data_IF_131863991369
#
_entry.id   IF_131863991369
#
_cell.length_a   1.000
_cell.length_b   1.000
_cell.length_c   1.000
_cell.angle_alpha   90.00
_cell.angle_beta   90.00
_cell.angle_gamma   90.00
#
_symmetry.space_group_name_H-M   'P 1'
#
loop_
_entity.id
_entity.type
_entity.pdbx_description
1 polymer ?
#
# COMPACT_ATOMS: atom_id res chain seq x y z
N UNK A 1 -13.56 -32.35 36.61
CA UNK A 1 -11.83 -32.35 37.04
C UNK A 1 -11.27 -32.04 35.51
N UNK A 2 -11.07 -33.09 34.96
CA UNK A 2 -10.39 -32.74 33.57
C UNK A 2 -11.04 -31.89 32.35
N UNK A 3 -12.10 -32.50 32.79
CA UNK A 3 -12.97 -31.06 31.43
C UNK A 3 -13.25 -29.44 31.77
N UNK A 4 -13.35 -29.38 32.83
CA UNK A 4 -12.91 -28.14 33.36
C UNK A 4 -11.52 -27.00 33.43
N UNK A 5 -10.82 -27.99 33.51
CA UNK A 5 -9.38 -27.87 33.34
C UNK A 5 -9.00 -27.74 31.82
N UNK A 6 -9.49 -28.47 30.89
CA UNK A 6 -9.19 -28.53 29.27
C UNK A 6 -10.46 -27.32 28.86
N UNK A 7 -11.38 -27.19 29.38
CA UNK A 7 -12.29 -25.72 29.06
C UNK A 7 -11.23 -24.70 29.21
N UNK A 8 -10.71 -24.45 30.36
CA UNK A 8 -9.77 -23.33 30.92
C UNK A 8 -8.99 -23.35 30.63
N UNK A 9 -8.23 -24.62 30.04
CA UNK A 9 -6.99 -23.90 28.88
C UNK A 9 -7.14 -23.73 27.50
N UNK A 10 -8.11 -23.83 27.05
CA UNK A 10 -8.77 -23.60 25.58
C UNK A 10 -9.06 -22.14 25.54
N UNK A 11 -10.47 -22.09 26.61
CA UNK A 11 -10.28 -20.50 26.91
C UNK A 11 -9.05 -19.40 26.92
N UNK A 12 -8.18 -19.56 27.53
CA UNK A 12 -7.27 -19.07 27.87
C UNK A 12 -6.29 -19.22 26.06
N UNK A 13 -6.46 -20.08 26.17
CA UNK A 13 -5.39 -20.12 24.06
C UNK A 13 -6.24 -18.94 23.06
N UNK A 14 -7.36 -18.90 23.34
CA UNK A 14 -8.15 -18.70 22.47
C UNK A 14 -7.94 -16.71 22.72
N UNK A 15 -8.38 -16.29 23.91
CA UNK A 15 -7.80 -14.75 24.48
C UNK A 15 -6.44 -14.21 24.07
N UNK A 16 -5.72 -15.37 24.46
CA UNK A 16 -4.01 -15.12 23.85
C UNK A 16 -3.73 -14.66 21.92
N UNK A 17 -4.61 -15.17 21.75
CA UNK A 17 -4.65 -15.28 19.86
C UNK A 17 -5.05 -13.79 19.16
N UNK A 18 -5.32 -12.95 19.65
CA UNK A 18 -6.08 -11.80 19.30
C UNK A 18 -4.81 -10.22 19.78
N UNK A 19 -4.28 -11.13 19.85
CA UNK A 19 -2.99 -9.51 19.58
C UNK A 19 -2.73 -9.49 18.24
N UNK A 20 -3.52 -9.21 17.29
CA UNK A 20 -2.89 -8.61 16.31
C UNK A 20 -2.72 -6.90 16.39
N UNK A 21 -1.69 -7.11 16.50
CA UNK A 21 -0.99 -5.70 16.46
C UNK A 21 -1.11 -5.05 14.84
N UNK A 22 -2.16 -4.60 14.43
CA UNK A 22 -1.92 -3.66 13.48
C UNK A 22 -0.75 -2.61 13.70
N UNK A 23 0.32 -3.02 13.58
CA UNK A 23 1.57 -1.74 13.04
C UNK A 23 0.67 -0.49 11.60
N UNK A 24 -0.32 0.38 12.86
CA UNK A 24 -0.58 0.82 11.92
C UNK A 24 0.85 2.14 11.57
N UNK A 25 1.23 2.22 9.49
CA UNK A 25 2.66 3.19 9.98
C UNK A 25 2.04 3.91 9.05
N UNK A 26 1.60 4.45 9.96
CA UNK A 26 1.47 5.98 9.54
C UNK A 26 2.13 7.05 9.70
N UNK A 27 3.07 7.46 8.42
CA UNK A 27 3.99 8.67 9.02
C UNK A 27 3.10 10.13 9.44
N UNK A 28 3.11 9.76 10.61
CA UNK A 28 2.56 11.12 11.40
C UNK A 28 3.76 11.75 11.64
N UNK A 29 5.11 12.38 11.07
CA UNK A 29 6.08 12.91 11.32
C UNK A 29 5.43 14.40 11.22
N UNK A 30 5.54 14.59 12.68
CA UNK A 30 5.35 16.43 13.12
C UNK A 30 6.57 16.80 13.21
N UNK A 31 7.47 16.76 11.92
CA UNK A 31 9.02 17.30 11.79
C UNK A 31 9.02 17.61 10.41
N UNK A 32 10.29 18.20 10.14
CA UNK A 32 11.07 18.58 8.70
C UNK A 32 11.23 16.84 7.91
N UNK A 33 10.40 16.54 6.61
CA UNK A 33 10.96 15.66 5.92
C UNK A 33 12.36 15.51 5.54
N UNK A 34 13.06 14.49 5.65
CA UNK A 34 14.46 13.98 5.47
C UNK A 34 14.73 14.71 3.87
N UNK A 35 15.76 14.99 3.72
CA UNK A 35 16.78 15.59 2.35
C UNK A 35 16.73 14.38 1.81
N UNK A 36 15.93 14.08 0.68
CA UNK A 36 16.39 13.03 -0.23
C UNK A 36 16.93 13.68 -1.78
N UNK A 37 17.91 12.81 -2.50
CA UNK A 37 17.96 12.89 -3.73
C UNK A 37 17.40 12.22 -4.92
N UNK A 38 17.13 13.16 -6.14
CA UNK A 38 16.82 12.32 -7.09
C UNK A 38 17.58 11.35 -8.40
N UNK A 39 16.87 10.56 -8.57
CA UNK A 39 17.88 9.90 -9.74
C UNK A 39 18.46 10.99 -10.96
N UNK A 40 19.58 11.41 -10.67
CA UNK A 40 20.02 12.11 -11.88
C UNK A 40 19.97 11.20 -13.62
N UNK A 41 19.93 11.90 -14.21
CA UNK A 41 19.76 11.64 -15.70
C UNK A 41 18.62 10.72 -15.73
N UNK A 42 17.32 10.71 -15.46
CA UNK A 42 16.70 9.86 -15.24
C UNK A 42 16.00 10.00 -17.13
N UNK A 43 16.00 8.79 -17.75
CA UNK A 43 15.25 8.56 -18.60
C UNK A 43 13.71 8.11 -18.85
N UNK A 44 12.67 8.79 -18.76
CA UNK A 44 11.61 8.79 -18.68
C UNK A 44 10.55 7.93 -19.79
N UNK A 45 11.04 7.42 -21.08
CA UNK A 45 11.12 6.72 -21.84
C UNK A 45 11.01 4.80 -21.64
N UNK A 46 12.37 4.94 -20.89
CA UNK A 46 12.33 3.83 -20.21
C UNK A 46 11.71 3.27 -18.85
N UNK A 47 11.37 4.38 -18.39
CA UNK A 47 10.20 4.05 -17.29
C UNK A 47 8.54 3.99 -17.58
N UNK A 48 7.98 4.23 -18.98
CA UNK A 48 7.07 4.14 -18.96
C UNK A 48 6.76 2.53 -19.47
N UNK A 49 5.10 1.73 -19.00
CA UNK A 49 4.68 0.62 -19.04
C UNK A 49 4.34 0.70 -17.65
N UNK A 50 3.98 -0.56 -17.48
CA UNK A 50 3.33 -1.29 -16.08
C UNK A 50 4.12 -1.37 -14.68
N UNK A 51 3.97 -1.16 -13.78
CA UNK A 51 4.61 -1.88 -12.69
C UNK A 51 4.06 -1.93 -11.33
N UNK A 52 4.62 -2.95 -10.67
CA UNK A 52 4.11 -3.57 -10.07
C UNK A 52 4.45 -3.39 -8.64
N UNK A 53 3.60 -2.69 -7.28
CA UNK A 53 3.84 -2.51 -6.03
C UNK A 53 4.09 -3.17 -5.67
N UNK A 54 5.67 -3.69 -4.79
CA UNK A 54 6.20 -4.68 -4.29
C UNK A 54 5.99 -4.52 -2.35
N UNK A 55 6.01 -3.23 -2.32
CA UNK A 55 5.99 -2.48 -0.70
C UNK A 55 5.53 -0.87 -0.49
N UNK A 56 4.76 -0.55 -0.09
CA UNK A 56 4.26 0.32 0.31
C UNK A 56 3.64 1.05 2.13
N UNK A 57 4.17 2.00 2.38
CA UNK A 57 3.63 2.78 3.56
C UNK A 57 2.09 2.77 3.46
N UNK A 58 1.74 2.39 4.82
CA UNK A 58 0.29 2.41 4.81
C UNK A 58 -0.54 3.94 4.61
N UNK A 59 -1.52 4.00 3.27
CA UNK A 59 -1.80 4.64 2.97
C UNK A 59 -3.49 4.97 3.17
N UNK A 60 -5.07 5.75 3.28
CA UNK A 60 -5.71 5.77 2.99
C UNK A 60 -6.82 5.24 2.38
N UNK A 61 -6.12 5.49 1.13
CA UNK A 61 -7.00 5.74 -0.44
C UNK A 61 -6.24 3.71 -0.56
N UNK A 62 -5.13 3.46 -0.26
CA UNK A 62 -4.72 1.82 -0.57
C UNK A 62 -5.31 0.91 0.35
N UNK A 63 -6.04 1.12 0.97
CA UNK A 63 -6.49 0.40 1.95
C UNK A 63 -7.33 -1.07 1.61
N UNK A 64 -7.09 -1.94 1.95
CA UNK A 64 -7.40 -3.39 0.80
C UNK A 64 -7.21 -3.59 -0.41
N UNK A 65 -6.03 -2.82 -1.07
CA UNK A 65 -5.98 -3.48 -2.29
C UNK A 65 -5.00 -4.02 -2.18
N UNK A 66 -4.45 -4.95 -3.35
CA UNK A 66 -3.86 -6.30 -3.41
C UNK A 66 -3.34 -5.82 -4.84
N UNK A 67 -2.19 -6.95 -5.14
CA UNK A 67 -1.86 -6.62 -6.44
C UNK A 67 -2.14 -5.75 -6.84
N UNK A 68 -1.01 -4.27 -6.79
CA UNK A 68 -1.68 -3.11 -7.25
C UNK A 68 -0.81 -2.94 -8.57
N UNK A 69 -0.90 -2.71 -9.49
CA UNK A 69 -0.41 -1.95 -10.57
C UNK A 69 -0.43 -0.65 -11.49
N UNK A 70 0.75 -0.13 -11.77
CA UNK A 70 0.51 1.08 -11.99
C UNK A 70 1.32 1.23 -13.28
N UNK A 71 0.15 2.42 -14.26
CA UNK A 71 0.93 1.86 -15.70
C UNK A 71 0.99 3.50 -15.99
N UNK A 72 2.18 3.68 -16.23
CA UNK A 72 2.57 5.02 -16.53
C UNK A 72 2.73 5.01 -18.54
N UNK A 73 2.05 6.24 -18.43
CA UNK A 73 2.00 6.48 -20.39
C UNK A 73 2.35 7.50 -20.44
N UNK A 74 3.06 7.78 -21.83
CA UNK A 74 3.39 9.64 -21.92
C UNK A 74 1.95 10.12 -22.71
N UNK A 75 1.81 11.11 -22.20
CA UNK A 75 0.33 12.04 -22.42
C UNK A 75 0.80 13.16 -23.83
N UNK A 76 2.26 13.44 -24.21
CA UNK A 76 2.21 13.83 -25.29
C UNK A 76 2.17 15.05 -24.28
N UNK A 77 2.53 16.48 -25.30
CA UNK A 77 2.57 17.97 -24.85
C UNK A 77 1.84 18.17 -24.11
N UNK A 78 1.09 18.88 -22.89
CA UNK A 78 0.58 19.48 -22.13
C UNK A 78 -0.15 20.60 -22.89
N UNK A 79 -1.52 20.18 -23.18
CA UNK A 79 -2.58 21.60 -24.30
C UNK A 79 -3.16 22.60 -22.81
N UNK A 80 -2.84 22.29 -21.75
CA UNK A 80 -3.71 23.51 -20.44
C UNK A 80 -4.75 22.48 -20.71
N UNK A 81 -5.18 21.25 -20.58
CA UNK A 81 -6.20 20.55 -20.34
C UNK A 81 -5.98 19.68 -18.92
N UNK A 82 -6.82 19.92 -17.94
CA UNK A 82 -6.99 18.87 -17.13
C UNK A 82 -7.83 17.29 -17.60
N UNK A 83 -6.75 16.72 -18.27
CA UNK A 83 -7.48 15.46 -18.95
C UNK A 83 -7.41 14.22 -17.28
N UNK A 84 -8.90 14.46 -16.88
CA UNK A 84 -9.19 13.49 -16.18
C UNK A 84 -9.17 11.98 -16.49
N UNK A 85 -8.02 11.06 -16.91
CA UNK A 85 -8.12 9.82 -16.87
C UNK A 85 -8.00 8.99 -15.66
N UNK A 86 -9.73 9.40 -14.94
CA UNK A 86 -9.51 7.94 -13.54
C UNK A 86 -8.78 6.70 -13.97
N UNK A 87 -8.13 6.72 -13.12
CA UNK A 87 -7.28 5.41 -12.55
C UNK A 87 -8.45 4.52 -12.74
N UNK A 88 -8.47 3.37 -13.73
CA UNK A 88 -9.47 2.33 -13.90
C UNK A 88 -9.21 1.70 -13.17
N UNK A 89 -10.04 1.12 -12.07
CA UNK A 89 -9.88 0.04 -11.10
C UNK A 89 -9.58 -1.29 -12.43
N UNK A 90 -8.43 -1.87 -11.75
CA UNK A 90 -7.88 -2.92 -12.69
C UNK A 90 -8.99 -4.03 -12.83
N UNK A 91 -9.56 -4.27 -14.33
CA UNK A 91 -10.27 -5.28 -14.94
C UNK A 91 -9.58 -5.65 -15.31
N UNK A 92 -9.54 -7.03 -14.27
CA UNK A 92 -9.39 -8.34 -14.62
C UNK A 92 -9.63 -9.19 -16.15
N UNK A 93 -8.95 -9.52 -17.04
CA UNK A 93 -8.82 -9.84 -18.41
C UNK A 93 -8.48 -12.14 -17.45
#
# INVERSE_FOLDING_TARGET
MKAAVAALLLAATVVLSEARTTKLGVLRDVGECPTVTTKQDFDMLSYLGSWFEIERFDALFEEGMDCVQIVYSDLGEWEGKCQDRRIQPSQRE
#
